data_IF_538027562370
#
_entry.id   IF_538027562370
#
_cell.length_a   1.000
_cell.length_b   1.000
_cell.length_c   1.000
_cell.angle_alpha   90.00
_cell.angle_beta   90.00
_cell.angle_gamma   90.00
#
_symmetry.space_group_name_H-M   'P 1'
#
loop_
_entity.id
_entity.type
_entity.pdbx_description
1 polymer ?
#
# COMPACT_ATOMS: atom_id res chain seq x y z
N UNK A 1 34.33 -13.55 27.72
CA UNK A 1 34.23 -13.40 26.36
C UNK A 1 33.30 -13.29 25.89
N UNK A 2 32.89 -12.13 25.41
CA UNK A 2 31.55 -11.70 25.00
C UNK A 2 31.39 -12.20 23.30
N UNK A 3 30.02 -12.95 23.04
CA UNK A 3 29.33 -12.88 21.55
C UNK A 3 28.23 -13.73 21.74
N UNK A 4 26.98 -14.18 21.44
CA UNK A 4 26.15 -13.11 20.39
C UNK A 4 24.67 -13.06 20.86
N UNK A 5 23.98 -11.75 21.02
CA UNK A 5 22.77 -11.56 21.58
C UNK A 5 22.14 -11.10 19.99
N UNK A 6 22.27 -11.28 18.80
CA UNK A 6 22.00 -10.66 17.70
C UNK A 6 21.15 -12.03 16.44
N UNK A 7 19.88 -11.45 17.12
CA UNK A 7 18.61 -12.48 16.22
C UNK A 7 17.25 -12.65 17.41
N UNK A 8 17.49 -12.23 18.30
CA UNK A 8 15.77 -12.43 18.60
C UNK A 8 14.88 -10.68 18.32
N UNK A 9 15.71 -9.76 18.31
CA UNK A 9 15.10 -8.37 17.65
C UNK A 9 14.70 -8.60 16.39
N UNK A 10 15.37 -9.36 15.13
CA UNK A 10 15.18 -9.39 14.16
C UNK A 10 13.66 -10.61 13.63
N UNK A 11 13.65 -11.07 14.36
CA UNK A 11 12.92 -12.31 14.21
C UNK A 11 11.19 -11.61 14.72
N UNK A 12 11.07 -10.77 16.00
CA UNK A 12 10.29 -10.07 16.67
C UNK A 12 9.70 -8.90 15.43
N UNK A 13 10.27 -8.26 14.98
CA UNK A 13 9.68 -7.41 13.92
C UNK A 13 8.59 -7.87 13.10
N UNK A 14 9.07 -9.53 12.76
CA UNK A 14 7.97 -9.80 11.17
C UNK A 14 6.69 -10.16 12.23
N UNK A 15 6.08 -9.77 13.56
CA UNK A 15 5.15 -10.95 13.85
C UNK A 15 3.96 -9.84 13.88
N UNK A 16 3.71 -8.92 13.26
CA UNK A 16 2.54 -8.02 13.18
C UNK A 16 2.05 -8.60 11.86
N UNK A 17 2.33 -8.29 10.81
CA UNK A 17 2.14 -8.84 9.95
C UNK A 17 2.66 -10.17 9.26
N UNK A 18 1.68 -11.10 8.95
CA UNK A 18 2.38 -11.91 8.09
C UNK A 18 2.28 -12.06 6.87
N UNK A 19 3.05 -11.64 5.91
CA UNK A 19 3.39 -11.27 4.91
C UNK A 19 3.54 -12.96 4.24
N UNK A 20 4.70 -13.44 4.50
CA UNK A 20 5.07 -14.63 4.18
C UNK A 20 4.33 -15.69 4.08
N UNK A 21 3.05 -15.77 5.15
CA UNK A 21 2.25 -16.79 5.35
C UNK A 21 0.72 -16.37 4.56
N UNK A 22 0.15 -15.48 3.76
CA UNK A 22 -0.85 -15.08 2.75
C UNK A 22 -0.56 -14.90 1.16
N UNK A 23 0.76 -15.09 1.28
CA UNK A 23 1.53 -15.55 -0.29
C UNK A 23 1.23 -16.69 -0.24
N UNK A 24 0.80 -17.90 -1.36
CA UNK A 24 0.25 -19.03 -1.82
C UNK A 24 2.25 -19.63 -1.85
N UNK A 25 2.56 -21.02 -1.35
CA UNK A 25 4.02 -21.48 -1.37
C UNK A 25 4.42 -21.76 -2.94
N UNK A 26 5.90 -21.33 -2.81
CA UNK A 26 6.64 -21.33 -3.83
C UNK A 26 6.08 -23.18 -4.49
N UNK A 27 5.51 -23.18 -5.62
CA UNK A 27 5.71 -24.47 -6.00
C UNK A 27 7.00 -25.06 -6.85
N UNK A 28 7.62 -25.96 -6.48
CA UNK A 28 8.78 -26.04 -6.45
C UNK A 28 8.42 -26.63 -8.20
N UNK A 29 9.26 -25.87 -9.31
CA UNK A 29 10.37 -25.68 -10.11
C UNK A 29 10.19 -27.78 -10.55
N UNK A 30 9.15 -28.43 -10.95
CA UNK A 30 9.22 -29.69 -11.72
C UNK A 30 10.10 -29.93 -13.12
N UNK A 31 11.40 -30.20 -13.08
CA UNK A 31 11.87 -30.02 -13.99
C UNK A 31 11.22 -30.57 -15.42
N UNK A 32 11.23 -30.42 -16.25
CA UNK A 32 10.79 -30.91 -17.45
C UNK A 32 9.10 -30.07 -18.02
N UNK A 33 8.60 -29.16 -17.81
CA UNK A 33 7.87 -27.70 -18.07
C UNK A 33 8.90 -26.69 -18.68
N UNK A 34 8.48 -26.92 -20.07
CA UNK A 34 8.85 -25.90 -21.10
C UNK A 34 8.01 -24.47 -20.50
N UNK A 35 7.19 -24.24 -19.77
CA UNK A 35 6.41 -23.54 -19.64
C UNK A 35 7.29 -22.62 -18.48
N UNK A 36 7.69 -21.27 -17.96
CA UNK A 36 8.50 -20.33 -17.67
C UNK A 36 7.23 -20.93 -16.17
N UNK A 37 7.63 -20.99 -14.70
CA UNK A 37 7.40 -21.02 -13.51
C UNK A 37 6.88 -19.94 -12.63
N UNK A 38 5.35 -19.03 -13.51
CA UNK A 38 5.44 -18.26 -13.16
C UNK A 38 4.90 -18.24 -11.74
N UNK A 39 5.30 -17.54 -10.73
CA UNK A 39 4.80 -17.62 -9.78
C UNK A 39 3.22 -17.10 -8.96
N UNK A 40 2.56 -17.66 -8.48
CA UNK A 40 1.04 -17.78 -8.37
C UNK A 40 0.68 -16.11 -7.97
N UNK A 41 1.39 -15.19 -7.79
CA UNK A 41 1.40 -13.92 -7.12
C UNK A 41 2.09 -13.20 -8.81
N UNK A 42 2.34 -13.42 -9.47
CA UNK A 42 2.99 -12.25 -11.00
C UNK A 42 4.38 -12.20 -9.68
N UNK A 43 5.43 -11.12 -10.45
CA UNK A 43 6.88 -11.48 -9.89
C UNK A 43 6.70 -10.76 -8.56
N UNK A 44 6.96 -11.46 -7.41
CA UNK A 44 7.18 -9.89 -6.45
C UNK A 44 9.11 -9.92 -6.73
N UNK A 45 9.07 -8.38 -6.41
CA UNK A 45 10.56 -7.80 -6.42
C UNK A 45 11.27 -8.65 -5.34
N UNK A 46 12.10 -8.26 -5.68
CA UNK A 46 13.63 -8.27 -4.40
C UNK A 46 13.38 -7.75 -3.71
N UNK A 47 13.21 -8.23 -2.17
CA UNK A 47 13.27 -7.33 -1.28
C UNK A 47 14.30 -5.94 -0.72
N UNK A 48 13.48 -4.61 -0.56
CA UNK A 48 14.25 -3.36 0.01
C UNK A 48 15.22 -4.10 0.96
N UNK A 49 16.26 -3.30 0.71
CA UNK A 49 17.09 -3.17 1.96
C UNK A 49 16.58 -1.78 3.09
N UNK A 50 16.97 -2.32 4.18
CA UNK A 50 16.75 -1.27 5.30
C UNK A 50 17.35 0.00 5.25
N UNK A 51 18.45 0.53 4.10
CA UNK A 51 18.89 1.41 3.75
C UNK A 51 18.40 2.20 2.80
N UNK A 52 17.91 1.60 1.66
CA UNK A 52 17.03 1.92 0.73
C UNK A 52 15.21 2.54 1.31
N UNK A 53 15.03 1.83 1.97
CA UNK A 53 13.86 1.99 2.74
C UNK A 53 13.54 3.76 3.86
N UNK A 54 15.03 3.35 4.76
CA UNK A 54 15.48 4.72 5.29
C UNK A 54 15.76 6.11 4.34
N UNK A 55 16.44 5.95 2.78
CA UNK A 55 16.15 6.86 1.82
C UNK A 55 15.56 7.41 1.53
N UNK A 56 14.06 6.28 1.38
CA UNK A 56 12.80 6.88 1.22
C UNK A 56 12.61 7.69 2.02
N UNK A 57 11.80 7.06 3.06
CA UNK A 57 12.07 8.06 4.28
C UNK A 57 12.96 9.33 4.57
N UNK A 58 14.00 9.49 4.25
CA UNK A 58 14.46 10.28 4.28
C UNK A 58 14.15 11.69 3.40
N UNK A 59 13.82 11.21 2.22
CA UNK A 59 13.29 11.87 0.98
C UNK A 59 11.96 12.46 1.29
N UNK A 60 11.06 11.60 1.49
CA UNK A 60 9.96 12.15 1.79
C UNK A 60 9.54 12.78 2.84
N UNK A 61 10.52 12.67 3.82
CA UNK A 61 10.63 13.43 5.34
C UNK A 61 9.27 13.07 5.86
N UNK A 62 9.27 11.89 6.10
CA UNK A 62 7.71 10.91 6.91
C UNK A 62 8.34 9.34 7.08
N UNK A 63 8.63 9.18 8.14
CA UNK A 63 8.42 7.38 8.46
C UNK A 63 6.92 7.20 7.84
N UNK A 64 7.45 5.95 7.11
CA UNK A 64 6.34 5.32 6.11
C UNK A 64 5.66 4.38 7.55
N UNK A 65 4.16 4.27 7.07
CA UNK A 65 3.44 3.38 7.60
C UNK A 65 3.86 1.86 8.21
N UNK A 66 3.88 1.34 9.44
CA UNK A 66 4.72 -0.07 9.87
C UNK A 66 3.99 -1.40 8.87
N UNK A 67 2.72 -1.20 8.35
CA UNK A 67 2.56 -2.37 7.41
C UNK A 67 3.26 -2.33 5.67
N UNK A 68 3.50 -1.00 5.26
CA UNK A 68 3.85 -0.43 4.06
C UNK A 68 5.24 -0.71 4.28
N UNK A 69 6.00 -0.28 4.98
CA UNK A 69 7.24 -0.71 5.46
C UNK A 69 7.87 -2.04 5.53
N UNK A 70 7.10 -2.75 6.19
CA UNK A 70 7.48 -4.02 6.54
C UNK A 70 7.35 -4.85 4.71
N UNK A 71 6.01 -4.67 3.99
CA UNK A 71 5.85 -4.86 3.06
C UNK A 71 7.03 -4.85 1.89
N UNK A 72 7.70 -3.25 2.16
CA UNK A 72 8.89 -3.58 1.24
C UNK A 72 9.90 -4.11 1.71
N UNK A 73 10.26 -4.21 2.83
CA UNK A 73 11.31 -5.28 3.86
C UNK A 73 11.15 -6.61 3.14
N UNK A 74 9.86 -7.39 2.58
CA UNK A 74 9.62 -8.28 2.41
C UNK A 74 9.73 -8.12 1.03
N UNK A 75 9.10 -7.64 -0.01
CA UNK A 75 9.16 -7.44 -1.67
C UNK A 75 9.19 -6.03 -1.79
N UNK A 76 10.02 -5.61 -2.51
CA UNK A 76 10.17 -4.14 -3.25
C UNK A 76 9.26 -4.12 -4.31
N UNK A 77 8.26 -3.62 -4.38
CA UNK A 77 6.56 -3.91 -5.28
C UNK A 77 6.45 -5.18 -5.36
N UNK A 78 5.51 -5.55 -6.22
CA UNK A 78 4.47 -6.83 -6.80
C UNK A 78 3.95 -6.42 -8.09
N UNK A 79 4.14 -7.46 -8.63
CA UNK A 79 3.01 -7.65 -10.11
C UNK A 79 3.81 -6.86 -11.60
N UNK A 80 4.23 -7.28 -12.24
CA UNK A 80 4.77 -6.89 -13.62
C UNK A 80 4.10 -6.02 -14.78
N UNK A 81 2.64 -6.70 -14.91
CA UNK A 81 1.94 -6.58 -16.02
C UNK A 81 0.43 -5.60 -15.18
N UNK A 82 0.55 -4.88 -16.45
CA UNK A 82 -0.95 -3.60 -16.59
C UNK A 82 -2.22 -3.99 -15.54
N UNK A 83 -2.50 -5.19 -15.05
CA UNK A 83 -3.93 -5.30 -14.58
C UNK A 83 -3.35 -4.72 -13.05
N UNK A 84 -2.49 -5.48 -12.20
CA UNK A 84 -2.24 -4.76 -10.53
C UNK A 84 -0.65 -4.64 -10.50
N UNK A 85 -0.22 -3.57 -9.99
CA UNK A 85 0.82 -3.62 -8.94
C UNK A 85 0.91 -2.99 -7.98
N UNK A 86 2.17 -3.24 -7.42
CA UNK A 86 2.41 -2.41 -5.93
C UNK A 86 3.92 -1.64 -6.70
N UNK A 87 4.10 -0.01 -6.32
CA UNK A 87 5.06 0.24 -6.95
C UNK A 87 6.70 0.14 -6.56
N UNK A 88 7.90 0.09 -6.81
CA UNK A 88 8.38 -0.29 -5.99
C UNK A 88 9.66 0.95 -5.78
N UNK A 89 10.57 0.84 -4.80
CA UNK A 89 10.74 2.16 -3.97
C UNK A 89 11.25 3.00 -4.67
N UNK A 90 11.87 2.89 -5.75
CA UNK A 90 12.11 3.83 -7.07
C UNK A 90 11.19 5.19 -7.49
N UNK A 91 10.07 3.57 -6.99
CA UNK A 91 9.12 4.46 -8.27
C UNK A 91 7.43 5.48 -7.07
N UNK A 92 8.11 4.93 -5.62
CA UNK A 92 7.22 5.75 -5.25
C UNK A 92 6.83 7.09 -4.61
N UNK A 93 6.45 7.89 -4.46
CA UNK A 93 6.32 9.44 -4.19
C UNK A 93 4.70 9.52 -3.70
N UNK A 94 4.81 11.30 -3.42
CA UNK A 94 3.49 11.69 -3.35
C UNK A 94 2.95 12.12 -4.52
N UNK A 95 1.92 11.49 -4.79
CA UNK A 95 0.80 11.74 -5.86
C UNK A 95 0.79 12.76 -6.76
N UNK A 96 0.81 13.88 -5.77
CA UNK A 96 0.88 15.34 -6.99
C UNK A 96 2.12 15.45 -7.92
N UNK A 97 3.29 14.96 -7.27
CA UNK A 97 4.65 15.12 -8.34
C UNK A 97 4.97 13.37 -9.07
N UNK A 98 4.04 12.16 -8.32
CA UNK A 98 4.67 11.59 -9.56
C UNK A 98 3.62 11.61 -10.51
N UNK A 99 1.72 11.47 -10.22
CA UNK A 99 0.99 11.55 -11.18
C UNK A 99 0.15 12.66 -10.69
N UNK A 100 0.23 14.15 -11.24
CA UNK A 100 -0.13 15.45 -11.33
C UNK A 100 -1.60 15.65 -11.33
N UNK A 101 -2.31 14.49 -12.46
CA UNK A 101 -3.03 14.59 -13.35
C UNK A 101 -4.77 13.81 -12.33
N UNK A 102 -4.38 12.44 -12.21
CA UNK A 102 -4.95 12.10 -10.82
C UNK A 102 -4.63 12.94 -9.83
N UNK A 103 -3.74 13.95 -9.21
CA UNK A 103 -3.98 14.38 -8.03
C UNK A 103 -5.24 15.65 -8.11
N UNK A 104 -5.03 16.30 -9.76
CA UNK A 104 -5.67 17.41 -10.06
C UNK A 104 -7.21 17.02 -9.92
N UNK A 105 -7.33 15.94 -10.67
CA UNK A 105 -8.48 15.36 -10.98
C UNK A 105 -9.52 14.75 -9.44
N UNK A 106 -8.96 14.45 -8.84
CA UNK A 106 -9.81 14.05 -7.81
C UNK A 106 -9.59 14.90 -6.30
N UNK A 107 -8.34 15.65 -6.48
CA UNK A 107 -8.65 17.30 -5.54
C UNK A 107 -9.46 17.86 -5.76
N UNK A 108 -10.93 17.85 -4.68
CA UNK A 108 -11.44 18.96 -5.01
C UNK A 108 -11.18 20.39 -5.73
N UNK A 109 -12.05 20.87 -6.12
CA UNK A 109 -11.63 22.30 -6.62
C UNK A 109 -12.47 23.36 -5.11
N UNK A 110 -10.85 24.37 -4.94
CA UNK A 110 -11.78 25.90 -3.75
C UNK A 110 -12.52 26.70 -4.98
N UNK A 111 -12.81 27.96 -4.14
CA UNK A 111 -13.51 28.06 -2.73
C UNK A 111 -14.63 28.27 -2.38
N UNK A 112 -15.83 27.75 -3.05
CA UNK A 112 -16.88 28.24 -3.08
C UNK A 112 -18.13 26.47 -2.57
N UNK A 113 -17.25 25.74 -2.00
CA UNK A 113 -17.57 24.51 -0.76
C UNK A 113 -16.93 24.00 -0.62
N UNK A 114 -16.46 24.73 0.50
CA UNK A 114 -15.20 23.85 1.84
C UNK A 114 -15.67 23.18 2.75
N UNK A 115 -16.60 22.32 2.32
CA UNK A 115 -17.14 21.67 3.28
C UNK A 115 -16.52 20.58 3.56
N UNK A 116 -15.42 20.35 4.08
CA UNK A 116 -14.23 18.69 4.19
C UNK A 116 -15.47 17.77 5.02
N UNK A 117 -15.63 17.22 4.34
CA UNK A 117 -16.24 15.52 5.23
C UNK A 117 -16.33 15.69 6.58
N UNK A 118 -17.37 15.85 7.17
CA UNK A 118 -17.19 15.72 9.19
C UNK A 118 -16.45 14.42 9.17
N UNK A 119 -16.38 14.24 10.15
CA UNK A 119 -15.27 13.29 11.02
C UNK A 119 -16.63 12.27 11.32
N UNK A 120 -18.00 12.01 11.64
CA UNK A 120 -19.10 11.31 11.54
C UNK A 120 -18.88 10.67 10.47
N UNK A 121 -18.93 11.27 8.96
CA UNK A 121 -19.21 10.80 7.87
C UNK A 121 -17.72 10.16 7.36
N UNK A 122 -16.80 10.79 7.71
CA UNK A 122 -15.69 9.87 7.07
C UNK A 122 -14.91 8.95 7.60
N UNK A 123 -14.63 8.73 9.49
CA UNK A 123 -14.39 7.98 10.14
C UNK A 123 -14.91 6.31 10.06
N UNK A 124 -16.12 6.26 9.01
CA UNK A 124 -16.63 5.48 8.61
C UNK A 124 -15.90 4.20 7.99
N UNK A 125 -15.66 2.63 8.65
CA UNK A 125 -14.63 1.89 8.12
C UNK A 125 -15.26 1.08 7.30
N UNK A 126 -15.19 -0.01 6.66
CA UNK A 126 -15.54 -1.46 6.30
C UNK A 126 -16.82 -1.40 5.32
N UNK A 127 -18.06 -1.79 5.59
CA UNK A 127 -19.25 -2.41 4.59
C UNK A 127 -19.97 -1.04 4.36
N UNK A 128 -20.13 -0.27 5.65
CA UNK A 128 -21.04 1.05 5.61
C UNK A 128 -20.47 2.20 4.98
N UNK A 129 -19.20 2.21 5.12
CA UNK A 129 -18.40 3.34 4.64
C UNK A 129 -18.98 3.83 3.08
N UNK A 130 -19.02 5.14 2.65
CA UNK A 130 -19.66 5.48 1.40
C UNK A 130 -18.45 6.23 0.72
N UNK A 131 -18.32 5.25 -0.50
CA UNK A 131 -16.35 6.10 -1.24
C UNK A 131 -17.01 7.21 -1.15
N UNK A 132 -17.63 7.94 -1.55
CA UNK A 132 -17.75 9.36 -1.84
C UNK A 132 -17.15 10.48 -0.55
N UNK A 133 -17.54 9.81 0.93
CA UNK A 133 -16.82 10.64 1.80
C UNK A 133 -15.85 10.58 2.28
N UNK A 134 -15.11 10.65 1.26
CA UNK A 134 -13.30 10.48 1.15
C UNK A 134 -13.50 12.47 1.37
N UNK A 135 -11.83 12.75 1.79
CA UNK A 135 -11.35 14.30 2.04
C UNK A 135 -10.59 14.68 0.29
N UNK A 136 -10.99 15.49 -0.52
CA UNK A 136 -10.67 15.57 -1.36
C UNK A 136 -9.30 16.33 -1.20
N UNK A 137 -9.28 17.07 -0.67
CA UNK A 137 -8.20 18.13 0.05
C UNK A 137 -6.56 17.07 0.87
N UNK A 138 -7.17 16.19 0.75
CA UNK A 138 -6.28 14.79 1.42
C UNK A 138 -5.33 14.62 -0.25
N UNK A 139 -6.17 14.33 -0.95
CA UNK A 139 -5.27 13.59 -2.66
C UNK A 139 -3.79 13.76 -2.63
N UNK A 140 -3.82 15.17 -3.06
CA UNK A 140 -2.43 15.86 -3.22
C UNK A 140 -1.27 14.76 -2.58
N UNK A 141 -1.55 14.79 -1.36
CA UNK A 141 -0.50 14.67 -0.35
C UNK A 141 -0.89 13.37 0.16
N UNK A 142 -1.43 12.28 -0.44
CA UNK A 142 -1.25 11.03 -0.19
C UNK A 142 0.10 10.22 -0.84
N UNK A 143 0.72 9.31 -0.42
CA UNK A 143 1.72 8.87 -1.06
C UNK A 143 1.19 7.64 -2.01
N UNK A 144 1.42 7.55 -3.10
CA UNK A 144 0.94 6.37 -4.33
C UNK A 144 2.18 5.00 -3.98
N UNK A 145 1.29 4.34 -3.99
CA UNK A 145 1.77 2.97 -3.77
C UNK A 145 1.46 1.76 -4.75
N UNK A 146 0.82 2.12 -5.12
CA UNK A 146 0.54 1.12 -6.71
C UNK A 146 -0.76 1.52 -7.24
N UNK A 147 -0.69 0.41 -8.72
CA UNK A 147 -2.17 1.03 -9.60
C UNK A 147 -2.79 -0.52 -9.37
N UNK A 148 -3.87 -0.77 -9.07
CA UNK A 148 -4.92 -1.57 -9.51
C UNK A 148 -6.08 -1.92 -9.84
N UNK A 149 -6.24 -2.27 -11.07
CA UNK A 149 -7.13 -1.86 -12.64
C UNK A 149 -7.23 -0.87 -12.90
N UNK A 150 -7.79 0.06 -13.18
CA UNK A 150 -8.27 1.30 -13.37
C UNK A 150 -7.98 2.33 -12.17
N UNK A 151 -7.43 1.99 -11.13
CA UNK A 151 -7.58 2.50 -9.59
C UNK A 151 -5.82 2.70 -9.23
N UNK A 152 -6.06 3.62 -7.97
CA UNK A 152 -4.82 3.74 -7.68
C UNK A 152 -4.99 3.36 -5.98
N UNK A 153 -3.84 3.18 -5.80
CA UNK A 153 -3.27 3.04 -3.71
C UNK A 153 -2.80 3.93 -3.38
N UNK A 154 -3.48 4.23 -2.59
CA UNK A 154 -2.80 5.51 -1.97
C UNK A 154 -2.69 5.47 -0.61
N UNK A 155 -1.58 6.05 0.25
CA UNK A 155 -1.56 6.16 1.37
C UNK A 155 -1.20 7.24 2.21
N UNK A 156 -2.53 7.96 3.00
CA UNK A 156 -2.53 8.69 3.31
C UNK A 156 -2.14 9.36 4.81
N UNK A 157 -0.98 10.48 4.91
CA UNK A 157 -0.60 10.43 6.17
C UNK A 157 -1.30 11.45 6.85
N UNK A 158 -2.71 12.11 6.79
CA UNK A 158 -3.64 13.06 7.19
C UNK A 158 -3.66 12.35 8.13
N UNK A 159 -4.25 11.13 7.98
CA UNK A 159 -4.88 10.16 8.95
C UNK A 159 -4.02 8.99 9.08
N UNK A 160 -3.86 8.81 10.63
CA UNK A 160 -3.06 7.92 11.08
C UNK A 160 -3.42 7.77 12.43
N UNK A 161 -3.27 6.01 12.86
CA UNK A 161 -3.01 5.31 13.85
C UNK A 161 -2.47 5.67 14.87
N UNK A 162 -2.70 5.64 16.11
CA UNK A 162 -1.83 5.75 17.36
C UNK A 162 -0.37 4.44 17.50
N UNK A 163 -0.92 3.54 16.47
CA UNK A 163 0.50 2.97 15.99
C UNK A 163 1.26 3.15 14.77
N UNK A 164 0.99 4.37 14.32
CA UNK A 164 1.75 5.08 12.93
C UNK A 164 1.01 4.36 11.53
N UNK A 165 0.22 3.80 12.12
CA UNK A 165 -0.25 3.33 10.59
C UNK A 165 -1.04 4.26 9.92
N UNK A 166 -1.01 4.54 8.67
CA UNK A 166 -1.74 5.59 7.74
C UNK A 166 -2.78 5.06 7.13
N UNK A 167 -4.06 5.50 6.95
CA UNK A 167 -5.34 5.35 6.13
C UNK A 167 -4.80 5.06 5.01
N UNK A 168 -5.29 4.10 4.51
CA UNK A 168 -4.96 3.63 2.75
C UNK A 168 -6.21 3.45 1.91
N UNK A 169 -6.09 4.26 1.11
CA UNK A 169 -7.23 4.15 0.14
C UNK A 169 -7.18 3.36 -1.46
N UNK A 170 -7.52 2.74 -1.96
CA UNK A 170 -8.48 2.44 -2.92
C UNK A 170 -9.12 3.51 -3.78
N UNK A 171 -8.18 4.47 -5.10
CA UNK A 171 -9.55 5.47 -5.39
C UNK A 171 -9.28 4.81 -6.97
N UNK A 172 -10.83 4.61 -7.65
CA UNK A 172 -11.16 4.64 -8.76
C UNK A 172 -12.13 4.95 -9.63
N UNK A 173 -12.10 5.44 -10.83
CA UNK A 173 -13.22 6.57 -11.39
C UNK A 173 -14.37 5.82 -11.34
N UNK A 174 -14.65 4.41 -11.07
CA UNK A 174 -15.85 3.33 -10.78
C UNK A 174 -16.50 3.62 -9.71
N UNK A 175 -15.34 3.85 -8.72
CA UNK A 175 -16.05 4.52 -7.42
C UNK A 175 -16.07 5.76 -7.52
N UNK A 176 -17.30 6.19 -6.57
CA UNK A 176 -17.88 7.89 -6.43
C UNK A 176 -16.54 8.39 -5.54
N UNK A 177 -15.14 8.00 -5.24
CA UNK A 177 -14.11 8.57 -4.36
C UNK A 177 -13.62 7.11 -4.42
N UNK A 178 -13.45 7.13 -2.89
CA UNK A 178 -12.02 6.06 -2.47
C UNK A 178 -12.76 5.01 -1.20
N UNK A 179 -12.65 3.75 -1.31
CA UNK A 179 -12.42 2.76 -0.70
C UNK A 179 -11.36 3.18 0.28
N UNK A 180 -11.63 3.14 1.75
CA UNK A 180 -10.97 3.24 3.04
C UNK A 180 -10.46 2.46 3.98
N UNK A 181 -9.24 2.56 4.13
CA UNK A 181 -9.03 1.07 5.23
C UNK A 181 -7.93 1.80 5.92
N UNK A 182 -8.05 1.64 7.37
CA UNK A 182 -7.17 1.80 8.97
C UNK A 182 -5.82 1.82 8.41
N UNK A 183 -5.50 0.76 7.70
CA UNK A 183 -3.61 0.70 7.35
C UNK A 183 -3.26 -0.11 5.82
N UNK A 184 -2.45 0.22 5.47
CA UNK A 184 -1.88 -0.64 3.80
C UNK A 184 -2.23 -2.36 4.06
N UNK A 185 -1.76 -3.03 5.37
CA UNK A 185 -2.04 -4.51 5.26
C UNK A 185 -3.85 -4.63 4.85
N UNK A 186 -4.72 -4.08 5.64
CA UNK A 186 -6.14 -3.73 5.46
C UNK A 186 -6.44 -4.05 4.02
N UNK A 187 -5.72 -2.90 3.13
CA UNK A 187 -6.45 -2.97 2.29
C UNK A 187 -5.35 -3.99 1.20
N UNK A 188 -4.30 -4.30 1.21
CA UNK A 188 -3.81 -4.84 0.64
C UNK A 188 -4.58 -6.62 1.02
N UNK A 189 -4.63 -6.92 1.97
CA UNK A 189 -5.37 -8.14 2.88
C UNK A 189 -7.08 -8.27 1.97
N UNK A 190 -7.53 -7.55 1.82
CA UNK A 190 -8.81 -7.21 1.16
C UNK A 190 -9.01 -7.62 -0.45
N UNK A 191 -7.50 -6.82 -1.10
CA UNK A 191 -7.54 -7.07 -2.09
C UNK A 191 -7.10 -9.04 -2.42
N UNK A 192 -6.41 -8.98 -2.34
CA UNK A 192 -5.59 -10.68 -2.10
C UNK A 192 -7.24 -11.74 -1.49
N UNK A 193 -7.72 -11.43 -0.98
CA UNK A 193 -9.19 -11.87 -0.49
C UNK A 193 -10.04 -11.97 -1.62
N UNK A 194 -9.94 -10.98 -2.56
CA UNK A 194 -10.95 -10.81 -3.78
C UNK A 194 -10.14 -11.41 -4.77
N UNK A 195 -9.11 -10.91 -5.37
CA UNK A 195 -8.66 -11.66 -6.19
C UNK A 195 -8.27 -13.46 -6.02
N UNK A 196 -7.88 -14.31 -4.60
CA UNK A 196 -8.05 -15.45 -4.85
C UNK A 196 -9.04 -16.13 -3.33
N UNK A 197 -10.24 -16.41 -4.24
CA UNK A 197 -11.08 -16.97 -3.01
C UNK A 197 -10.40 -18.48 -2.58
N UNK A 198 -10.39 -18.70 -1.21
CA UNK A 198 -10.50 -20.19 -1.27
C UNK A 198 -11.51 -21.03 -1.40
#
# INVERSE_FOLDING_TARGET
MRTTGCGVTELYLISQYAWSERFPARHPVTEGSDHPAVSPLGDLYPPATEAEVRKLEEGLGVELPPSYRQFLLFANGWGSDDDCCLLRIEEVGWLRDVDPSIAESWSEPKPENSWSVPDELYFVYGHEQVSGNMRGEYVADTLLAGYWDDGVVLLNPHVSTSEGEWEAWYLAPWLAGARRYRSFWDLAMDELRMRYPR
#
